data_IF_308858540476
#
_entry.id   IF_308858540476
#
_cell.length_a   1.000
_cell.length_b   1.000
_cell.length_c   1.000
_cell.angle_alpha   90.00
_cell.angle_beta   90.00
_cell.angle_gamma   90.00
#
_symmetry.space_group_name_H-M   'P 1'
#
loop_
_entity.id
_entity.type
_entity.pdbx_description
1 polymer ?
#
# COMPACT_ATOMS: atom_id res chain seq x y z
N UNK A 1 -0.33 18.45 2.57
CA UNK A 1 1.08 17.59 3.47
C UNK A 1 0.61 15.93 2.52
N UNK A 2 1.56 15.45 2.61
CA UNK A 2 1.86 14.10 1.78
C UNK A 2 2.45 14.76 0.89
N UNK A 3 3.70 14.59 -0.36
CA UNK A 3 3.74 15.05 -1.24
C UNK A 3 4.73 13.85 -1.49
N UNK A 4 4.56 12.61 -2.39
CA UNK A 4 5.62 11.23 -2.35
C UNK A 4 4.81 10.47 -3.20
N UNK A 5 4.54 8.87 -3.32
CA UNK A 5 4.82 8.14 -4.12
C UNK A 5 3.27 7.35 -3.60
N UNK A 6 2.23 8.18 -2.74
CA UNK A 6 0.91 8.17 -2.66
C UNK A 6 0.49 9.36 -2.26
N UNK A 7 -0.58 9.40 -2.53
CA UNK A 7 -1.07 11.28 -2.68
C UNK A 7 -2.75 11.18 -1.81
N UNK A 8 -3.03 11.60 -1.11
CA UNK A 8 -4.15 11.89 -0.35
C UNK A 8 -4.44 12.88 -0.75
N UNK A 9 -6.01 13.09 -1.16
CA UNK A 9 -6.65 13.97 -1.30
C UNK A 9 -7.65 14.46 -0.29
N UNK A 10 -7.00 15.62 0.47
CA UNK A 10 -7.85 16.20 1.84
C UNK A 10 -8.56 17.72 0.62
N UNK A 11 -9.64 17.89 1.03
CA UNK A 11 -10.45 19.07 0.88
C UNK A 11 -9.98 19.97 1.88
N UNK A 12 -9.37 21.04 1.48
CA UNK A 12 -9.09 22.12 2.14
C UNK A 12 -9.02 23.35 1.47
N UNK A 13 -8.72 24.63 1.04
CA UNK A 13 -8.48 25.55 0.61
C UNK A 13 -7.85 26.42 1.29
N UNK A 14 -6.57 26.58 0.75
CA UNK A 14 -5.62 28.02 1.40
C UNK A 14 -4.96 28.35 0.66
N UNK A 15 -3.92 29.62 0.25
CA UNK A 15 -2.33 29.27 -0.20
C UNK A 15 -1.41 29.88 0.71
N UNK A 16 -0.13 28.87 0.71
CA UNK A 16 1.01 29.38 1.13
C UNK A 16 1.90 28.84 0.65
N UNK A 17 2.87 29.57 0.01
CA UNK A 17 4.54 29.94 -0.69
C UNK A 17 5.17 29.08 -0.44
N UNK A 18 5.64 28.04 -1.34
CA UNK A 18 7.18 27.18 -1.19
C UNK A 18 7.98 27.64 -1.78
N UNK A 19 8.69 28.45 -1.12
CA UNK A 19 10.58 28.12 -1.48
C UNK A 19 10.87 27.25 -0.52
N UNK A 20 11.29 26.03 -1.31
CA UNK A 20 11.99 24.72 -0.48
C UNK A 20 12.70 23.48 -1.62
N UNK A 21 13.89 23.76 -1.57
CA UNK A 21 15.20 22.87 -2.29
C UNK A 21 14.51 21.64 -3.20
N UNK A 22 14.24 21.60 -4.42
CA UNK A 22 14.88 20.59 -5.02
C UNK A 22 15.28 19.35 -5.28
N UNK A 23 15.23 18.50 -4.28
CA UNK A 23 15.63 17.07 -4.29
C UNK A 23 14.23 16.10 -5.25
N UNK A 24 14.58 15.94 -6.59
CA UNK A 24 14.62 15.21 -7.79
C UNK A 24 13.82 13.66 -6.70
N UNK A 25 12.51 13.25 -6.24
CA UNK A 25 12.27 12.26 -6.10
C UNK A 25 12.00 11.16 -6.93
N UNK A 26 12.51 10.23 -7.06
CA UNK A 26 12.48 9.11 -8.21
C UNK A 26 11.08 8.35 -8.57
N UNK A 27 10.17 8.52 -7.80
CA UNK A 27 8.98 8.04 -7.98
C UNK A 27 7.83 8.87 -8.03
N UNK A 28 8.21 10.18 -7.54
CA UNK A 28 6.73 11.03 -6.71
C UNK A 28 7.05 11.94 -7.96
N UNK A 29 7.54 12.20 -9.26
CA UNK A 29 8.16 13.45 -10.31
C UNK A 29 6.34 13.09 -11.52
N UNK A 30 5.96 11.87 -11.84
CA UNK A 30 5.13 11.23 -12.82
C UNK A 30 3.78 11.47 -12.20
N UNK A 31 3.39 11.00 -10.55
CA UNK A 31 2.27 10.95 -10.19
C UNK A 31 1.21 12.17 -9.96
N UNK A 32 1.16 13.12 -9.78
CA UNK A 32 -0.01 14.91 -10.44
C UNK A 32 -0.11 14.25 -11.64
N UNK A 33 1.11 14.10 -12.05
CA UNK A 33 0.34 14.46 -14.25
C UNK A 33 -0.60 13.02 -14.49
N UNK A 34 -0.08 11.62 -13.56
CA UNK A 34 -0.78 10.62 -13.66
C UNK A 34 -2.24 10.52 -13.07
N UNK A 35 -2.41 11.39 -12.05
CA UNK A 35 -3.47 11.46 -11.10
C UNK A 35 -4.16 12.29 -11.78
N UNK A 36 -3.98 13.18 -12.63
CA UNK A 36 -4.72 13.81 -13.22
C UNK A 36 -5.38 13.30 -14.17
N UNK A 37 -4.70 12.40 -14.87
CA UNK A 37 -5.35 11.03 -16.19
C UNK A 37 -6.28 10.18 -15.11
N UNK A 38 -5.57 9.48 -14.70
CA UNK A 38 -6.54 8.66 -13.28
C UNK A 38 -7.96 9.27 -13.50
N UNK A 39 -7.91 10.57 -13.19
CA UNK A 39 -9.41 11.17 -12.56
C UNK A 39 -10.50 11.29 -13.78
N UNK A 40 -9.69 11.13 -15.22
CA UNK A 40 -10.64 11.22 -16.30
C UNK A 40 -10.97 9.21 -16.43
N UNK A 41 -10.71 8.83 -15.66
CA UNK A 41 -11.57 7.37 -15.56
C UNK A 41 -12.77 7.30 -15.08
N UNK A 42 -12.57 7.56 -13.80
CA UNK A 42 -13.76 8.00 -12.94
C UNK A 42 -14.91 8.19 -13.30
N UNK A 43 -16.20 8.16 -12.88
CA UNK A 43 -17.66 8.80 -12.71
C UNK A 43 -17.74 9.75 -12.15
N UNK A 44 -18.25 10.74 -12.69
CA UNK A 44 -18.00 12.58 -11.67
C UNK A 44 -18.52 12.25 -10.21
N UNK A 45 -19.43 10.92 -10.20
CA UNK A 45 -19.90 11.07 -8.43
C UNK A 45 -18.40 10.44 -7.55
N UNK A 46 -17.94 9.76 -8.00
CA UNK A 46 -16.55 9.08 -7.71
C UNK A 46 -15.21 9.75 -7.04
N UNK A 47 -14.58 9.40 -6.75
CA UNK A 47 -13.21 10.45 -6.02
C UNK A 47 -12.05 9.00 -6.28
N UNK A 48 -11.13 9.64 -5.94
CA UNK A 48 -9.77 9.04 -5.47
C UNK A 48 -9.68 9.19 -4.20
N UNK A 49 -9.62 7.93 -3.27
CA UNK A 49 -9.22 8.54 -1.81
C UNK A 49 -7.88 8.36 -2.07
N UNK A 50 -6.93 6.94 -2.77
CA UNK A 50 -5.49 6.96 -2.71
C UNK A 50 -5.04 6.33 -3.67
N UNK A 51 -3.45 7.01 -4.20
CA UNK A 51 -3.31 6.26 -5.68
C UNK A 51 -1.83 5.63 -4.62
N UNK A 52 -1.44 4.50 -5.40
CA UNK A 52 -0.04 4.14 -4.82
C UNK A 52 0.56 3.48 -6.17
N UNK A 53 1.55 3.55 -6.34
CA UNK A 53 2.44 3.22 -7.65
C UNK A 53 2.62 2.10 -6.94
N UNK A 54 3.15 1.13 -7.98
CA UNK A 54 3.20 -0.45 -7.28
C UNK A 54 4.83 -0.99 -8.41
N UNK A 55 5.18 -1.55 -7.95
CA UNK A 55 6.78 -2.57 -8.81
C UNK A 55 5.58 -2.94 -9.89
N UNK A 56 6.89 -3.69 -11.17
CA UNK A 56 5.80 -3.81 -12.43
C UNK A 56 7.15 -5.04 -12.62
N UNK A 57 6.51 -6.03 -12.96
CA UNK A 57 7.53 -7.26 -13.83
C UNK A 57 8.14 -6.58 -14.97
N UNK A 58 7.62 -5.41 -15.59
CA UNK A 58 8.08 -5.17 -16.96
C UNK A 58 8.52 -3.39 -16.32
N UNK A 59 9.75 -3.12 -16.96
CA UNK A 59 10.25 -2.16 -16.26
C UNK A 59 9.53 -0.13 -17.02
N UNK A 60 9.20 -0.44 -18.05
CA UNK A 60 8.59 0.37 -18.69
C UNK A 60 7.17 0.82 -18.49
N UNK A 61 6.38 0.11 -17.84
CA UNK A 61 5.09 -0.22 -17.54
C UNK A 61 4.98 0.83 -16.13
N UNK A 62 4.02 1.25 -16.16
CA UNK A 62 3.91 1.79 -14.83
C UNK A 62 2.40 1.69 -14.32
N UNK A 63 2.06 1.07 -13.12
CA UNK A 63 0.98 0.35 -12.49
C UNK A 63 0.62 1.13 -10.95
N UNK A 64 -0.41 1.31 -11.28
CA UNK A 64 -1.19 2.21 -10.00
C UNK A 64 -2.51 1.14 -9.42
N UNK A 65 -2.41 1.17 -7.84
CA UNK A 65 -3.18 0.52 -7.33
C UNK A 65 -4.06 1.71 -6.57
N UNK A 66 -5.19 1.89 -7.29
CA UNK A 66 -5.88 3.31 -6.98
C UNK A 66 -7.40 3.06 -5.93
N UNK A 67 -7.46 3.57 -4.36
CA UNK A 67 -8.87 3.75 -3.79
C UNK A 67 -9.66 4.21 -4.18
N UNK A 68 -11.08 3.80 -5.02
CA UNK A 68 -11.79 4.49 -5.27
C UNK A 68 -13.07 4.76 -4.28
N UNK A 69 -13.43 5.69 -3.67
CA UNK A 69 -14.88 5.84 -2.88
C UNK A 69 -16.03 6.78 -3.50
N UNK A 70 -17.15 6.11 -3.17
CA UNK A 70 -18.61 7.01 -3.95
C UNK A 70 -19.03 6.89 -2.33
N UNK A 71 -19.67 7.39 -2.60
CA UNK A 71 -21.07 7.69 -1.83
C UNK A 71 -22.21 6.05 -2.21
N UNK A 72 -22.75 5.58 -1.62
CA UNK A 72 -23.32 4.04 -2.01
C UNK A 72 -24.50 5.04 -1.57
N UNK A 73 -25.96 3.96 -1.96
CA UNK A 73 -27.04 4.30 -2.03
C UNK A 73 -28.10 4.29 -0.55
N UNK A 74 -27.26 3.84 0.48
CA UNK A 74 -27.61 4.03 1.80
C UNK A 74 -27.33 5.23 2.42
N UNK A 75 -26.00 6.29 1.74
CA UNK A 75 -25.76 7.02 2.22
C UNK A 75 -23.71 6.58 2.63
N UNK A 76 -23.95 5.06 2.74
CA UNK A 76 -22.39 4.20 3.25
C UNK A 76 -21.60 4.88 2.37
N UNK A 77 -20.73 5.28 3.08
CA UNK A 77 -19.01 5.13 2.29
C UNK A 77 -18.79 3.33 1.49
N UNK A 78 -18.60 4.09 0.49
CA UNK A 78 -18.47 2.45 -0.19
C UNK A 78 -17.20 2.36 -1.42
N UNK A 79 -16.26 1.53 -0.81
CA UNK A 79 -14.89 1.58 -1.48
C UNK A 79 -14.13 0.53 -2.51
N UNK A 80 -14.16 0.92 -3.35
CA UNK A 80 -13.38 -0.35 -4.14
C UNK A 80 -11.88 -0.36 -4.51
N UNK A 81 -11.17 -0.83 -4.91
CA UNK A 81 -9.93 -1.37 -5.45
C UNK A 81 -9.95 -1.34 -7.12
N UNK A 82 -9.22 -0.08 -7.93
CA UNK A 82 -8.57 -0.17 -9.23
C UNK A 82 -7.45 -0.56 -9.79
N UNK A 83 -7.27 -1.65 -10.19
CA UNK A 83 -5.50 -1.81 -10.98
C UNK A 83 -5.83 -1.02 -12.14
N UNK A 84 -5.21 0.30 -12.24
CA UNK A 84 -4.64 1.07 -13.25
C UNK A 84 -3.33 0.66 -13.94
N UNK A 85 -3.15 1.17 -15.27
CA UNK A 85 -2.17 0.19 -16.01
C UNK A 85 -2.21 1.93 -17.17
N UNK A 86 -0.51 2.37 -16.97
CA UNK A 86 -0.52 3.06 -18.30
C UNK A 86 0.64 2.42 -18.95
N UNK A 87 1.01 2.36 -20.18
CA UNK A 87 1.96 1.89 -21.43
C UNK A 87 3.38 2.38 -21.04
N UNK A 88 3.60 3.59 -20.46
CA UNK A 88 4.96 3.85 -19.79
C UNK A 88 4.88 5.32 -19.14
N UNK A 89 5.67 5.80 -18.65
CA UNK A 89 5.91 6.94 -17.64
C UNK A 89 5.48 8.45 -18.11
N UNK A 90 5.19 8.32 -20.17
CA UNK A 90 5.04 9.47 -20.08
C UNK A 90 3.65 9.60 -21.24
N UNK A 91 2.78 8.25 -20.50
CA UNK A 91 1.64 8.11 -21.18
C UNK A 91 0.65 9.05 -21.18
N UNK A 92 -0.33 9.34 -22.03
CA UNK A 92 -1.15 10.45 -21.85
C UNK A 92 -2.52 9.56 -21.35
N UNK A 93 -2.52 8.47 -21.48
CA UNK A 93 -3.77 7.88 -20.96
C UNK A 93 -3.79 6.87 -20.56
N UNK A 94 -4.71 6.21 -19.60
CA UNK A 94 -4.69 5.03 -18.71
C UNK A 94 -5.49 3.87 -18.94
N UNK A 95 -5.34 2.88 -18.47
CA UNK A 95 -6.88 1.19 -18.72
C UNK A 95 -6.97 1.30 -17.50
N UNK A 96 -7.99 0.35 -17.10
CA UNK A 96 -8.22 -0.19 -16.06
C UNK A 96 -8.19 -1.91 -16.07
N UNK A 97 -7.08 -2.43 -15.65
CA UNK A 97 -6.75 -3.59 -15.80
C UNK A 97 -7.21 -5.17 -14.59
N UNK A 98 -7.81 -4.11 -13.53
CA UNK A 98 -8.69 -5.19 -12.67
C UNK A 98 -9.55 -4.04 -12.00
N UNK A 99 -10.65 -5.10 -11.29
CA UNK A 99 -11.73 -4.29 -10.51
C UNK A 99 -12.01 -5.48 -9.12
N UNK A 100 -11.42 -4.66 -7.82
CA UNK A 100 -11.52 -5.69 -6.90
C UNK A 100 -12.32 -4.71 -5.76
N UNK A 101 -13.61 -5.36 -5.49
CA UNK A 101 -14.69 -5.08 -4.51
C UNK A 101 -14.38 -5.43 -3.03
N UNK A 102 -14.50 -4.32 -2.12
CA UNK A 102 -14.08 -4.86 -0.46
C UNK A 102 -15.22 -4.72 0.10
N UNK A 103 -15.24 -6.57 0.57
CA UNK A 103 -16.31 -7.09 1.11
C UNK A 103 -16.28 -7.08 2.96
N UNK A 104 -17.48 -7.45 3.07
CA UNK A 104 -17.07 -7.91 4.42
C UNK A 104 -16.22 -8.94 4.94
N UNK A 105 -16.12 -9.77 4.19
CA UNK A 105 -15.02 -10.72 4.06
C UNK A 105 -13.65 -10.67 3.85
N UNK A 106 -13.21 -9.14 3.66
CA UNK A 106 -11.93 -8.74 2.83
C UNK A 106 -10.73 -9.31 4.26
N UNK A 107 -9.49 -9.52 3.78
CA UNK A 107 -8.70 -9.83 4.42
C UNK A 107 -7.31 -9.09 3.64
N UNK A 108 -6.32 -8.13 4.76
CA UNK A 108 -5.33 -8.34 4.33
C UNK A 108 -4.29 -8.89 4.87
N UNK A 109 -3.15 -9.47 4.40
CA UNK A 109 -1.84 -10.06 5.26
C UNK A 109 -0.76 -9.83 4.34
N UNK A 110 0.34 -8.97 5.19
CA UNK A 110 2.06 -8.92 4.74
C UNK A 110 2.60 -10.42 3.65
N UNK A 111 2.78 -9.97 2.78
CA UNK A 111 3.51 -10.89 2.05
C UNK A 111 5.11 -11.54 2.53
N UNK A 112 5.58 -10.66 3.40
CA UNK A 112 7.05 -10.42 4.08
C UNK A 112 8.01 -10.88 2.79
N UNK A 113 7.80 -10.04 1.49
CA UNK A 113 8.72 -9.60 0.51
C UNK A 113 8.53 -7.88 -0.12
N UNK A 114 7.68 -7.36 0.96
CA UNK A 114 7.67 -5.76 1.16
C UNK A 114 6.48 -5.29 0.50
N UNK A 115 5.63 -6.31 -0.03
CA UNK A 115 4.12 -6.38 -0.17
C UNK A 115 3.22 -7.11 0.33
N UNK A 116 1.82 -6.82 0.20
CA UNK A 116 0.43 -7.09 0.88
C UNK A 116 -0.20 -8.07 0.06
N UNK A 117 -1.45 -8.97 0.33
CA UNK A 117 -2.52 -9.36 -0.26
C UNK A 117 -3.51 -9.05 0.36
N UNK A 118 -4.86 -8.83 -0.98
CA UNK A 118 -5.83 -8.56 -0.25
C UNK A 118 -6.72 -9.69 -1.27
N UNK A 119 -7.26 -10.19 -0.33
CA UNK A 119 -8.21 -11.56 0.11
C UNK A 119 -9.96 -11.15 0.00
N UNK A 120 -11.00 -11.43 -0.79
CA UNK A 120 -12.17 -10.99 -1.17
C UNK A 120 -12.89 -11.96 -1.80
N UNK A 121 -14.17 -12.21 -1.62
CA UNK A 121 -14.95 -12.99 -2.21
C UNK A 121 -14.23 -14.26 -2.94
N UNK A 122 -12.81 -15.21 -2.64
CA UNK A 122 -12.39 -15.77 -3.06
C UNK A 122 -11.51 -15.59 -4.01
N UNK A 123 -10.99 -14.13 -4.52
CA UNK A 123 -10.11 -13.72 -5.06
C UNK A 123 -8.97 -13.41 -3.96
N UNK A 124 -7.74 -13.34 -4.78
CA UNK A 124 -6.29 -12.77 -4.01
C UNK A 124 -5.76 -12.31 -4.65
N UNK A 125 -5.59 -11.44 -4.63
CA UNK A 125 -4.29 -10.82 -5.63
C UNK A 125 -3.39 -10.11 -4.29
N UNK A 126 -2.03 -9.48 -5.11
CA UNK A 126 -0.92 -9.08 -4.18
C UNK A 126 -0.60 -8.03 -4.94
N UNK A 127 0.08 -6.77 -3.97
CA UNK A 127 0.44 -5.42 -4.52
C UNK A 127 1.80 -5.37 -3.69
N UNK A 128 2.31 -4.44 -4.36
CA UNK A 128 3.94 -4.58 -4.11
C UNK A 128 4.27 -2.87 -4.56
N UNK A 129 3.80 -2.23 -3.15
CA UNK A 129 4.24 -0.58 -3.46
C UNK A 129 5.79 -0.23 -3.27
N UNK A 130 5.84 0.59 -4.38
CA UNK A 130 7.57 1.34 -4.85
C UNK A 130 8.00 1.64 -3.81
N UNK A 131 6.94 2.34 -2.30
CA UNK A 131 8.00 2.91 -1.02
C UNK A 131 7.06 2.00 -0.01
N UNK A 132 7.66 2.29 1.49
CA UNK A 132 6.94 2.02 3.09
C UNK A 132 6.39 2.92 3.04
N UNK A 133 6.08 4.07 2.95
CA UNK A 133 5.34 5.05 3.14
C UNK A 133 4.14 4.82 2.27
N UNK A 134 4.28 4.62 1.13
CA UNK A 134 2.94 4.41 0.26
C UNK A 134 2.44 3.14 0.29
N UNK A 135 3.24 1.79 0.97
CA UNK A 135 2.58 0.41 1.62
C UNK A 135 1.87 1.01 3.01
N UNK A 136 2.14 1.86 3.50
CA UNK A 136 1.58 2.15 5.17
C UNK A 136 0.20 3.27 4.60
N UNK A 137 0.34 3.96 3.97
CA UNK A 137 -0.71 4.81 3.39
C UNK A 137 -1.81 3.64 2.76
N UNK A 138 -1.58 2.79 2.16
CA UNK A 138 -2.33 1.73 1.34
C UNK A 138 -2.79 1.35 2.28
N UNK A 139 -2.13 0.56 3.61
CA UNK A 139 -2.88 -0.34 4.46
C UNK A 139 -3.91 0.37 5.55
N UNK A 140 -3.85 1.21 6.03
CA UNK A 140 -4.54 2.34 6.62
C UNK A 140 -5.24 2.85 5.74
N UNK A 141 -5.65 3.02 4.64
CA UNK A 141 -7.01 3.01 3.81
C UNK A 141 -7.74 2.66 3.48
N UNK A 142 -7.25 0.84 3.12
CA UNK A 142 -7.67 -0.52 2.96
C UNK A 142 -8.41 -1.05 4.74
N UNK A 143 -7.61 -0.96 5.44
CA UNK A 143 -7.98 -1.26 6.86
C UNK A 143 -9.40 -0.44 7.31
N UNK A 144 -9.20 0.93 6.68
CA UNK A 144 -10.52 1.74 7.14
C UNK A 144 -12.00 1.36 6.43
N UNK A 145 -11.68 0.85 4.86
CA UNK A 145 -12.59 0.41 3.87
C UNK A 145 -12.97 -0.53 4.52
N UNK A 146 -12.36 -1.74 5.13
CA UNK A 146 -12.64 -3.32 5.15
C UNK A 146 -13.18 -2.96 6.97
N UNK A 147 -12.79 -1.82 8.01
CA UNK A 147 -13.95 -1.75 9.03
C UNK A 147 -15.61 -1.38 8.40
N UNK A 148 -15.66 -0.16 7.49
CA UNK A 148 -16.69 0.53 6.96
C UNK A 148 -17.18 -1.14 6.61
N UNK A 149 -17.10 -1.81 5.35
CA UNK A 149 -17.72 -3.33 5.33
C UNK A 149 -17.81 -4.12 5.63
N UNK A 150 -17.24 -4.40 7.08
CA UNK A 150 -17.51 -5.21 7.82
C UNK A 150 -18.92 -4.24 9.27
N UNK A 151 -19.04 -2.90 9.46
CA UNK A 151 -19.90 -2.19 10.07
C UNK A 151 -20.88 -2.51 9.30
N UNK A 152 -21.26 -2.09 7.65
CA UNK A 152 -22.52 -2.46 7.09
C UNK A 152 -22.90 -3.45 6.40
N UNK A 153 -21.79 -4.68 6.80
CA UNK A 153 -22.03 -5.54 6.27
C UNK A 153 -22.21 -5.68 4.63
N UNK A 154 -21.51 -5.20 4.10
CA UNK A 154 -21.30 -5.76 2.81
C UNK A 154 -21.11 -7.09 2.08
N UNK A 155 -22.20 -7.31 1.03
CA UNK A 155 -21.91 -9.07 0.88
C UNK A 155 -21.94 -9.03 -0.69
N UNK A 156 -21.77 -9.86 -1.33
CA UNK A 156 -21.54 -10.19 -2.73
C UNK A 156 -23.31 -10.53 -2.83
N UNK A 157 -24.09 -9.89 -3.98
CA UNK A 157 -25.42 -10.07 -4.12
C UNK A 157 -26.50 -9.12 -2.72
N UNK A 158 -25.79 -7.84 -2.21
CA UNK A 158 -26.48 -7.09 -1.76
C UNK A 158 -26.55 -5.80 -2.25
N UNK A 159 -27.16 -4.95 -2.20
CA UNK A 159 -26.81 -3.31 -2.70
C UNK A 159 -25.98 -2.42 -2.59
N UNK A 160 -24.96 -3.18 -1.85
CA UNK A 160 -23.36 -2.40 -1.83
C UNK A 160 -22.51 -2.76 -3.12
N UNK A 161 -21.78 -1.86 -3.40
CA UNK A 161 -20.44 -1.64 -4.57
C UNK A 161 -21.09 -2.35 -5.84
N UNK A 162 -22.69 -1.78 -5.98
CA UNK A 162 -23.52 -1.85 -7.36
C UNK A 162 -22.56 -1.45 -8.55
N UNK A 163 -22.20 0.00 -7.89
CA UNK A 163 -21.25 0.67 -9.19
C UNK A 163 -20.38 0.33 -9.75
N UNK A 164 -20.00 -0.59 -8.52
CA UNK A 164 -18.53 -1.28 -8.86
C UNK A 164 -18.60 -2.04 -10.56
N UNK A 165 -19.54 -2.47 -11.06
CA UNK A 165 -20.84 -2.93 -12.22
C UNK A 165 -19.70 -1.91 -13.41
N UNK A 166 -19.90 -0.91 -13.33
CA UNK A 166 -19.50 0.33 -14.49
C UNK A 166 -17.93 0.26 -14.51
N UNK A 167 -17.21 0.02 -13.13
CA UNK A 167 -15.70 0.10 -14.42
C UNK A 167 -15.30 -1.51 -14.04
N UNK A 168 -16.15 -2.49 -14.25
CA UNK A 168 -16.07 -3.92 -14.63
C UNK A 168 -16.11 -3.96 -15.88
N UNK A 169 -17.21 -3.12 -16.52
CA UNK A 169 -17.28 -2.64 -17.96
C UNK A 169 -16.46 -2.39 -18.14
N UNK A 170 -15.62 -1.48 -17.76
CA UNK A 170 -14.38 -0.26 -18.89
C UNK A 170 -13.03 -1.29 -18.85
N UNK A 171 -13.31 -2.70 -17.99
CA UNK A 171 -11.51 -3.02 -17.82
C UNK A 171 -11.33 -3.33 -19.79
N UNK A 172 -10.32 -2.72 -19.58
CA UNK A 172 -9.65 -2.25 -21.15
C UNK A 172 -7.89 -2.55 -21.62
N UNK A 173 -7.45 -2.63 -20.36
CA UNK A 173 -5.47 -2.86 -20.12
C UNK A 173 -5.45 -4.45 -21.48
N UNK A 174 -4.47 -4.42 -21.70
CA UNK A 174 -4.01 -5.63 -22.66
C UNK A 174 -3.88 -6.97 -21.56
N UNK A 175 -3.95 -7.91 -22.90
CA UNK A 175 -4.41 -8.85 -21.74
C UNK A 175 -2.78 -9.78 -20.98
N UNK A 176 -1.77 -9.03 -21.10
CA UNK A 176 -0.52 -9.35 -20.71
C UNK A 176 -0.30 -8.43 -19.34
N UNK A 177 -1.01 -7.43 -19.21
CA UNK A 177 -0.85 -6.16 -18.08
C UNK A 177 -2.40 -7.19 -17.05
N UNK A 178 -3.29 -7.72 -17.82
CA UNK A 178 -4.64 -8.25 -16.98
C UNK A 178 -3.90 -9.46 -16.28
N UNK A 179 -3.30 -10.02 -16.40
CA UNK A 179 -2.34 -11.46 -16.47
C UNK A 179 -1.75 -11.22 -15.28
N UNK A 180 -0.34 -10.00 -15.16
CA UNK A 180 0.19 -9.87 -14.16
C UNK A 180 -0.62 -9.27 -13.25
N UNK A 181 -1.94 -8.85 -13.31
CA UNK A 181 -2.74 -8.26 -11.92
C UNK A 181 -3.27 -10.08 -11.33
N UNK A 182 -3.49 -10.47 -11.87
CA UNK A 182 -4.42 -11.76 -11.72
C UNK A 182 -2.68 -12.93 -11.16
N UNK A 183 -1.69 -12.74 -11.13
CA UNK A 183 -0.83 -13.48 -11.02
C UNK A 183 -0.65 -13.60 -9.58
N UNK A 184 -1.04 -14.73 -9.42
CA UNK A 184 -0.54 -15.23 -7.87
C UNK A 184 0.94 -15.69 -8.04
N UNK A 185 1.70 -14.40 -7.44
CA UNK A 185 3.29 -14.74 -7.29
C UNK A 185 3.41 -16.01 -6.09
N UNK A 186 4.16 -16.88 -5.94
CA UNK A 186 3.68 -18.29 -5.49
C UNK A 186 3.84 -18.00 -4.07
N UNK A 187 2.28 -18.64 -3.15
CA UNK A 187 2.24 -18.61 -1.91
C UNK A 187 3.33 -19.75 -1.49
N UNK A 188 4.91 -19.40 -1.86
CA UNK A 188 5.44 -20.19 -0.51
C UNK A 188 4.93 -19.32 1.10
N UNK A 189 3.87 -20.03 1.13
CA UNK A 189 3.59 -20.25 2.70
C UNK A 189 4.69 -21.67 3.01
N UNK A 190 5.57 -21.17 3.26
CA UNK A 190 7.12 -22.15 3.82
C UNK A 190 6.26 -22.52 4.75
N UNK A 191 5.17 -23.81 4.78
CA UNK A 191 4.72 -24.71 5.67
C UNK A 191 5.99 -24.59 7.04
N UNK A 192 5.59 -24.44 8.05
CA UNK A 192 6.85 -24.91 9.19
C UNK A 192 7.11 -26.61 8.85
N UNK A 193 8.27 -26.43 8.28
CA UNK A 193 9.00 -28.12 8.35
C UNK A 193 8.54 -28.61 9.80
N UNK A 194 7.70 -29.75 9.48
CA UNK A 194 7.61 -30.77 10.73
C UNK A 194 7.73 -30.44 12.23
N UNK A 195 7.12 -30.70 13.07
CA UNK A 195 7.58 -30.12 14.72
C UNK A 195 9.18 -30.12 14.73
N UNK A 196 10.09 -29.28 15.15
CA UNK A 196 11.04 -29.22 15.67
C UNK A 196 11.28 -30.10 17.10
N UNK A 197 11.73 -31.20 17.07
CA UNK A 197 11.90 -32.27 18.04
C UNK A 197 13.04 -31.45 19.05
N UNK A 198 12.32 -30.70 19.97
CA UNK A 198 13.73 -30.33 21.09
C UNK A 198 14.04 -28.54 20.51
N UNK A 199 13.70 -27.26 21.05
CA UNK A 199 14.00 -27.15 22.57
C UNK A 199 13.33 -25.89 23.27
N UNK A 200 13.19 -26.32 24.53
CA UNK A 200 13.08 -25.22 25.54
C UNK A 200 13.44 -24.41 25.62
N UNK A 201 14.29 -23.11 25.09
CA UNK A 201 15.00 -21.68 24.85
C UNK A 201 14.72 -20.47 25.03
N UNK A 202 14.01 -19.39 25.61
CA UNK A 202 13.52 -18.50 25.38
C UNK A 202 14.71 -17.16 25.21
N UNK A 203 15.81 -17.57 24.56
CA UNK A 203 17.02 -16.85 24.84
C UNK A 203 17.76 -16.71 23.38
N UNK A 204 17.69 -17.30 22.70
CA UNK A 204 18.53 -16.51 21.33
C UNK A 204 17.43 -16.45 20.25
N UNK A 205 16.38 -16.56 19.90
CA UNK A 205 15.53 -15.95 19.00
C UNK A 205 14.77 -14.31 19.23
N UNK A 206 14.56 -14.07 20.72
CA UNK A 206 14.70 -13.41 21.03
C UNK A 206 15.08 -12.04 21.62
N UNK A 207 16.32 -12.57 21.79
CA UNK A 207 17.88 -11.62 21.82
C UNK A 207 17.60 -11.35 19.92
N UNK A 208 17.80 -11.64 19.34
CA UNK A 208 18.28 -11.64 17.38
C UNK A 208 16.83 -10.61 17.25
N UNK A 209 15.59 -11.06 17.48
CA UNK A 209 14.33 -9.41 17.66
C UNK A 209 14.84 -8.78 18.23
N UNK A 210 14.93 -8.13 19.29
CA UNK A 210 15.23 -7.51 20.03
C UNK A 210 16.75 -6.20 19.03
N UNK A 211 17.48 -7.09 18.78
CA UNK A 211 18.54 -6.34 17.88
C UNK A 211 17.66 -5.73 16.52
N UNK A 212 17.01 -6.93 15.86
CA UNK A 212 16.60 -6.54 14.37
C UNK A 212 15.48 -5.22 14.69
N UNK A 213 14.60 -5.36 15.69
CA UNK A 213 13.91 -3.67 16.29
C UNK A 213 14.89 -2.35 16.09
N UNK A 214 15.87 -2.60 16.84
CA UNK A 214 16.77 -1.57 17.39
C UNK A 214 17.52 -1.06 15.93
N UNK A 215 18.23 -2.30 15.27
CA UNK A 215 18.41 -1.60 14.03
C UNK A 215 18.02 -1.24 13.25
N UNK A 216 16.82 -2.18 12.77
CA UNK A 216 15.45 -1.46 11.72
C UNK A 216 14.99 -0.21 12.22
N UNK A 217 14.82 0.09 13.16
CA UNK A 217 14.56 1.62 14.06
C UNK A 217 15.45 2.67 13.98
N UNK A 218 16.71 2.16 13.44
CA UNK A 218 18.34 3.28 13.19
C UNK A 218 17.90 3.33 11.78
N UNK A 219 17.67 2.20 11.31
CA UNK A 219 17.67 2.50 9.38
C UNK A 219 16.40 3.76 9.05
N UNK A 220 15.18 2.89 9.50
CA UNK A 220 14.09 3.53 8.84
C UNK A 220 14.33 5.37 9.40
N UNK A 221 14.81 5.18 10.75
CA UNK A 221 15.10 6.75 11.24
C UNK A 221 15.89 7.80 10.12
N UNK A 222 17.00 6.85 9.42
CA UNK A 222 18.04 7.65 8.23
C UNK A 222 17.69 7.64 6.91
N UNK A 223 16.78 7.04 6.81
CA UNK A 223 16.38 6.73 5.16
C UNK A 223 15.34 7.59 4.97
N UNK A 224 15.19 7.74 3.15
CA UNK A 224 14.24 8.56 2.89
C UNK A 224 12.66 7.44 2.86
N UNK A 225 12.04 7.03 3.73
CA UNK A 225 10.88 6.17 3.26
C UNK A 225 9.80 6.48 2.50
N UNK A 226 9.51 8.06 1.90
CA UNK A 226 9.11 7.75 0.79
C UNK A 226 9.77 7.32 -1.12
N UNK A 227 11.11 6.89 -0.80
CA UNK A 227 11.63 6.26 -2.01
C UNK A 227 12.74 4.91 -1.45
N UNK A 228 12.14 4.20 -0.45
CA UNK A 228 12.63 3.28 -0.42
C UNK A 228 11.53 2.16 -0.62
N UNK A 229 12.18 1.08 -0.66
CA UNK A 229 11.08 -0.26 -1.00
C UNK A 229 11.41 -1.34 0.34
N UNK A 230 11.08 -1.64 1.15
CA UNK A 230 10.89 -3.04 2.34
C UNK A 230 12.32 -4.25 2.07
N UNK A 231 12.34 -4.32 0.58
CA UNK A 231 13.83 -4.60 -0.05
C UNK A 231 14.78 -4.25 0.53
N UNK A 232 15.15 -2.70 0.40
CA UNK A 232 16.19 -2.50 0.28
C UNK A 232 16.55 -2.12 1.76
N UNK A 233 15.45 -1.67 2.60
CA UNK A 233 15.59 -1.62 4.34
C UNK A 233 16.02 -3.14 4.92
N UNK A 234 15.24 -3.98 4.32
CA UNK A 234 15.52 -5.89 4.45
C UNK A 234 17.37 -5.84 4.09
N UNK A 235 17.67 -5.64 2.88
CA UNK A 235 19.22 -5.93 2.65
C UNK A 235 20.04 -5.40 2.98
N UNK A 236 19.67 -3.68 3.56
CA UNK A 236 20.26 -3.04 4.55
C UNK A 236 20.67 -3.46 5.98
N UNK A 237 19.60 -3.95 6.55
CA UNK A 237 19.72 -4.71 8.21
C UNK A 237 20.60 -5.95 7.76
N UNK A 238 20.23 -6.82 6.58
CA UNK A 238 20.91 -8.05 6.55
C UNK A 238 22.50 -7.76 6.88
N UNK A 239 22.56 -6.57 5.89
CA UNK A 239 24.34 -6.22 5.84
C UNK A 239 25.01 -5.95 7.33
N UNK A 240 24.21 -4.83 8.05
CA UNK A 240 24.35 -4.04 9.24
C UNK A 240 24.65 -5.52 10.59
N UNK A 241 23.60 -6.25 10.57
CA UNK A 241 24.02 -7.56 11.00
C UNK A 241 24.68 -8.37 10.62
N UNK A 242 25.08 -9.07 9.89
CA UNK A 242 26.20 -9.91 8.80
C UNK A 242 25.67 -11.31 9.29
N UNK A 243 24.10 -11.04 8.60
CA UNK A 243 22.85 -12.70 9.04
C UNK A 243 22.63 -12.68 7.74
N UNK A 244 21.92 -13.82 7.76
CA UNK A 244 20.64 -14.52 6.61
C UNK A 244 19.33 -14.08 7.87
N UNK A 245 18.83 -12.94 7.28
CA UNK A 245 17.20 -12.44 7.83
C UNK A 245 15.80 -13.35 6.72
N UNK A 246 16.01 -14.30 5.99
CA UNK A 246 15.27 -15.12 5.43
C UNK A 246 13.99 -15.33 6.11
N UNK A 247 13.96 -15.76 7.61
CA UNK A 247 13.16 -16.46 8.81
C UNK A 247 11.93 -15.57 8.84
N UNK A 248 12.72 -14.12 9.33
CA UNK A 248 12.34 -12.87 9.63
C UNK A 248 11.47 -11.54 8.59
N UNK A 249 11.15 -12.58 7.64
CA UNK A 249 10.70 -11.32 6.71
C UNK A 249 9.67 -10.82 7.18
N UNK A 250 8.54 -11.98 7.52
CA UNK A 250 7.10 -11.33 7.49
C UNK A 250 7.05 -10.75 9.29
N UNK A 251 8.35 -10.88 10.20
CA UNK A 251 8.15 -10.62 11.17
C UNK A 251 8.89 -8.89 10.91
N UNK A 252 10.08 -8.65 10.12
CA UNK A 252 10.47 -7.48 9.18
C UNK A 252 9.17 -6.52 8.82
N UNK A 253 7.98 -6.71 8.43
CA UNK A 253 7.49 -6.40 7.74
C UNK A 253 6.76 -5.97 8.54
N UNK A 254 6.29 -6.29 9.35
CA UNK A 254 5.33 -6.02 10.74
C UNK A 254 5.99 -5.34 11.32
N UNK A 255 7.27 -4.78 11.83
CA UNK A 255 8.16 -4.32 12.43
C UNK A 255 7.52 -3.00 12.19
N UNK A 256 8.21 -3.17 10.48
CA UNK A 256 8.20 -1.64 9.73
C UNK A 256 6.96 -1.00 9.93
N UNK A 257 5.75 -1.81 9.81
CA UNK A 257 4.41 -0.68 9.81
C UNK A 257 3.95 -0.26 11.34
N UNK A 258 4.95 -1.30 12.71
CA UNK A 258 4.59 -0.61 13.48
C UNK A 258 6.09 0.35 13.78
N UNK A 259 6.51 0.86 13.48
CA UNK A 259 7.72 1.52 13.56
C UNK A 259 7.16 2.66 12.87
N UNK A 260 6.48 2.91 11.30
CA UNK A 260 5.89 3.60 10.88
C UNK A 260 4.42 4.43 11.84
N UNK A 261 3.71 3.44 12.28
CA UNK A 261 2.56 3.84 12.92
C UNK A 261 3.07 4.69 14.48
N UNK A 262 4.14 4.58 14.57
CA UNK A 262 5.17 5.05 15.86
C UNK A 262 5.71 6.52 15.86
N UNK A 263 6.37 6.65 14.26
CA UNK A 263 6.16 8.02 13.75
C UNK A 263 5.06 8.99 13.05
N UNK A 264 4.41 8.38 12.51
CA UNK A 264 2.94 9.11 12.41
C UNK A 264 2.29 10.09 13.28
N UNK A 265 2.59 9.01 14.31
CA UNK A 265 1.92 9.83 15.57
C UNK A 265 2.76 11.22 16.09
N UNK A 266 2.34 12.22 15.90
CA UNK A 266 2.76 13.34 15.91
C UNK A 266 3.20 13.69 17.34
N UNK A 267 4.95 13.23 17.31
CA UNK A 267 5.77 13.64 18.32
C UNK A 267 5.55 14.97 18.93
N UNK A 268 4.39 15.04 19.88
CA UNK A 268 4.16 16.06 20.25
C UNK A 268 5.55 16.81 21.25
N UNK A 269 5.92 17.22 20.69
CA UNK A 269 7.36 18.28 21.16
C UNK A 269 6.66 19.40 21.43
N UNK A 270 6.60 19.54 22.32
CA UNK A 270 6.04 20.96 23.71
C UNK A 270 4.42 21.23 23.58
N UNK A 271 4.41 20.77 24.71
CA UNK A 271 2.91 21.55 25.58
C UNK A 271 3.36 22.78 25.28
N UNK A 272 2.42 23.56 25.15
CA UNK A 272 2.95 25.18 25.88
C UNK A 272 3.61 25.62 25.19
N UNK A 273 2.92 26.52 24.05
CA UNK A 273 3.57 27.93 23.62
C UNK A 273 2.06 28.28 23.02
N UNK A 274 1.77 29.76 23.59
CA UNK A 274 0.78 30.60 22.92
C UNK A 274 1.90 31.82 22.72
N UNK A 275 1.98 32.12 21.33
CA UNK A 275 2.71 33.18 21.31
C UNK A 275 1.87 34.72 20.67
N UNK A 276 1.12 35.59 21.72
CA UNK A 276 0.32 36.95 21.66
C UNK A 276 0.45 37.60 20.30
#
# INVERSE_FOLDING_TARGET
MVKGAALFLQQGNSPQSQRSLQHPHKHAGDLPQHLQIMINLLRCEDRIKLAVRLESAWAERVRYMVVVDSSGRQDTEESILLGVDFSSKESKSCTIGMVLRLWSDTKIHLDGDGGFSVSTAGRMHVFKPVSVQAMWSALQVLHKACEVARRHNYFPGGVALIWATYYESCISSDQSCINEWNAMQDLESTRPDSPALFVDKPTEGERTERLIKAKLRSIMMSQDLENVTSKEIRNELETQMNCNLKEFKEFIDNEMLLILGQMDKPSLIFDHLYLC
#
